data_IF_681232302724
#
_entry.id   IF_681232302724
#
_cell.length_a   1.000
_cell.length_b   1.000
_cell.length_c   1.000
_cell.angle_alpha   90.00
_cell.angle_beta   90.00
_cell.angle_gamma   90.00
#
_symmetry.space_group_name_H-M   'P 1'
#
loop_
_entity.id
_entity.type
_entity.pdbx_description
1 polymer ?
#
# COMPACT_ATOMS: atom_id res chain seq x y z
N UNK A 1 -7.66 46.82 -8.48
CA UNK A 1 -7.21 45.69 -8.88
C UNK A 1 -6.41 45.47 -7.85
N UNK A 2 -6.61 44.69 -6.37
CA UNK A 2 -5.54 44.15 -5.42
C UNK A 2 -3.77 43.77 -6.35
N UNK A 3 -3.14 45.00 -5.84
CA UNK A 3 -1.67 44.38 -6.27
C UNK A 3 -0.86 43.16 -5.77
N UNK A 4 -0.22 42.51 -6.74
CA UNK A 4 0.39 41.79 -6.62
C UNK A 4 1.75 41.76 -5.53
N UNK A 5 1.34 40.98 -4.60
CA UNK A 5 2.47 40.70 -3.25
C UNK A 5 3.59 40.86 -3.95
N UNK A 6 4.84 40.84 -3.78
CA UNK A 6 6.13 41.03 -3.92
C UNK A 6 6.63 39.14 -3.30
N UNK A 7 6.87 38.71 -4.26
CA UNK A 7 7.54 37.26 -3.35
C UNK A 7 8.46 37.70 -1.94
N UNK A 8 9.16 38.40 -1.59
CA UNK A 8 9.47 38.55 -0.74
C UNK A 8 8.67 38.85 0.32
N UNK A 9 7.77 39.87 0.49
CA UNK A 9 6.18 39.61 1.23
C UNK A 9 5.42 38.87 1.30
N UNK A 10 5.79 37.93 0.88
CA UNK A 10 4.89 36.47 0.96
C UNK A 10 5.69 35.47 1.75
N UNK A 11 6.96 35.11 1.52
CA UNK A 11 7.90 34.45 2.43
C UNK A 11 8.14 34.97 3.61
N UNK A 12 7.84 36.63 4.28
CA UNK A 12 8.00 37.10 5.18
C UNK A 12 6.21 36.57 5.85
N UNK A 13 5.63 37.33 5.53
CA UNK A 13 4.00 36.56 5.48
C UNK A 13 3.79 35.25 5.94
N UNK A 14 4.40 33.96 5.26
CA UNK A 14 4.30 32.33 5.57
C UNK A 14 5.11 32.28 7.22
N UNK A 15 6.36 32.84 6.81
CA UNK A 15 7.18 32.45 8.07
C UNK A 15 6.69 33.06 9.43
N UNK A 16 5.78 34.61 9.82
CA UNK A 16 5.46 34.93 10.46
C UNK A 16 4.02 34.40 10.84
N UNK A 17 3.20 33.50 9.76
CA UNK A 17 1.78 32.68 10.29
C UNK A 17 2.58 31.43 11.47
N UNK A 18 3.54 30.92 10.52
CA UNK A 18 4.02 29.66 11.21
C UNK A 18 4.97 29.82 12.64
N UNK A 19 5.55 31.21 12.60
CA UNK A 19 5.67 31.53 14.06
C UNK A 19 4.11 31.67 14.94
N UNK A 20 3.40 32.14 14.11
CA UNK A 20 2.29 32.58 15.63
C UNK A 20 1.65 31.02 15.92
N UNK A 21 1.49 30.49 14.82
CA UNK A 21 0.86 28.80 14.62
C UNK A 21 1.65 28.54 15.88
N UNK A 22 3.14 28.07 15.89
CA UNK A 22 3.77 27.32 17.20
C UNK A 22 3.85 28.04 18.32
N UNK A 23 3.82 29.23 18.06
CA UNK A 23 3.28 29.93 19.36
C UNK A 23 2.44 29.86 20.28
N UNK A 24 1.34 29.45 19.56
CA UNK A 24 -0.15 28.71 20.35
C UNK A 24 -0.30 27.52 20.67
N UNK A 25 0.49 26.89 19.78
CA UNK A 25 0.73 25.48 20.09
C UNK A 25 1.31 25.16 21.48
N UNK A 26 2.41 26.15 21.74
CA UNK A 26 2.99 26.29 22.90
C UNK A 26 2.60 27.00 24.24
N UNK A 27 1.35 27.50 23.62
CA UNK A 27 0.34 28.16 24.72
C UNK A 27 1.25 29.70 25.31
N UNK A 28 2.02 30.07 24.36
CA UNK A 28 2.72 31.48 25.03
C UNK A 28 2.32 32.75 24.16
N UNK A 29 2.57 33.49 25.24
CA UNK A 29 1.94 35.01 24.28
C UNK A 29 2.95 35.27 23.75
N UNK A 30 2.77 36.37 22.70
CA UNK A 30 3.74 37.87 22.24
C UNK A 30 4.70 38.33 22.73
N UNK A 31 4.56 37.85 24.45
CA UNK A 31 5.45 38.21 25.59
C UNK A 31 6.36 38.00 26.34
N UNK A 32 5.57 36.57 26.15
CA UNK A 32 6.41 35.32 26.44
C UNK A 32 7.46 35.01 26.12
N UNK A 33 6.74 34.77 24.79
CA UNK A 33 8.39 34.39 23.55
C UNK A 33 9.10 35.20 23.09
N UNK A 34 8.65 36.48 23.87
CA UNK A 34 10.00 37.73 23.29
C UNK A 34 10.21 37.67 24.39
N UNK A 35 10.80 37.71 25.58
CA UNK A 35 11.17 37.15 27.08
C UNK A 35 11.72 35.95 26.79
N UNK A 36 11.74 34.58 26.56
CA UNK A 36 12.38 33.76 26.65
C UNK A 36 13.58 34.03 25.48
N UNK A 37 13.20 34.45 24.26
CA UNK A 37 14.41 34.80 23.10
C UNK A 37 14.98 36.23 23.07
N UNK A 38 14.75 36.73 24.89
CA UNK A 38 15.50 37.93 25.02
C UNK A 38 15.37 39.31 24.18
N UNK A 39 13.73 39.87 23.48
CA UNK A 39 14.03 40.82 22.14
C UNK A 39 12.47 41.26 23.28
N UNK A 40 12.10 42.42 22.38
CA UNK A 40 10.85 43.16 22.28
C UNK A 40 9.78 42.56 22.38
N UNK A 41 8.46 42.69 23.01
CA UNK A 41 7.41 42.22 22.42
C UNK A 41 6.67 42.74 20.62
N UNK A 42 7.17 43.75 20.25
CA UNK A 42 6.69 44.97 19.44
C UNK A 42 7.40 44.15 18.14
N UNK A 43 9.21 43.26 18.70
CA UNK A 43 9.74 42.55 17.50
C UNK A 43 8.74 41.44 16.65
N UNK A 44 8.30 40.37 18.01
CA UNK A 44 7.89 39.33 18.01
C UNK A 44 6.60 39.80 17.07
N UNK A 45 5.41 40.84 17.02
CA UNK A 45 4.12 41.07 16.83
C UNK A 45 4.62 41.75 15.16
N UNK A 46 5.85 41.76 15.42
CA UNK A 46 6.32 42.21 13.69
C UNK A 46 6.73 41.20 12.92
N UNK A 47 7.72 40.41 13.12
CA UNK A 47 7.77 39.46 12.65
C UNK A 47 6.69 38.23 12.12
N UNK A 48 5.57 38.04 13.23
CA UNK A 48 3.91 37.75 13.03
C UNK A 48 3.19 38.24 11.77
N UNK A 49 3.72 39.33 11.42
CA UNK A 49 2.93 40.28 10.64
C UNK A 49 3.61 40.46 9.48
N UNK A 50 5.30 39.17 9.01
CA UNK A 50 5.55 39.14 8.01
C UNK A 50 6.47 41.04 7.84
N UNK A 51 5.97 41.66 8.67
CA UNK A 51 6.91 43.15 8.35
C UNK A 51 8.27 43.00 9.57
N UNK A 52 8.96 42.19 9.45
CA UNK A 52 10.28 42.45 9.54
C UNK A 52 10.97 40.96 9.22
N UNK A 53 12.13 41.13 8.89
CA UNK A 53 12.73 40.01 8.37
C UNK A 53 14.29 39.71 9.16
N UNK A 54 13.38 38.22 9.95
CA UNK A 54 14.25 38.13 11.03
C UNK A 54 16.01 37.57 11.05
N UNK A 55 16.85 37.66 11.36
CA UNK A 55 17.66 37.14 11.18
C UNK A 55 17.80 35.61 11.50
N UNK A 56 19.03 34.59 10.78
CA UNK A 56 19.03 33.02 11.10
C UNK A 56 19.07 32.61 12.44
N UNK A 57 19.91 33.56 13.27
CA UNK A 57 20.35 33.43 14.77
C UNK A 57 19.23 33.98 15.23
N UNK A 58 17.93 34.55 15.44
CA UNK A 58 16.84 34.92 15.37
C UNK A 58 15.87 33.90 15.79
N UNK A 59 15.85 32.93 14.23
CA UNK A 59 14.72 32.38 13.72
C UNK A 59 15.35 30.75 14.43
N UNK A 60 16.69 30.62 14.69
CA UNK A 60 17.15 29.46 16.08
C UNK A 60 16.93 29.46 16.81
N UNK A 61 16.92 31.08 17.44
CA UNK A 61 16.83 31.29 19.20
C UNK A 61 14.86 30.92 18.80
N UNK A 62 14.14 31.07 18.20
CA UNK A 62 13.18 31.23 17.71
C UNK A 62 12.21 29.70 18.45
N UNK A 63 13.36 28.37 16.93
CA UNK A 63 12.86 27.51 17.15
C UNK A 63 12.86 26.63 18.50
N UNK A 64 14.07 26.73 19.11
CA UNK A 64 14.63 26.59 20.28
C UNK A 64 13.66 27.01 21.61
N UNK A 65 13.19 28.23 21.40
CA UNK A 65 12.02 28.47 22.76
C UNK A 65 10.77 27.74 22.05
N UNK A 66 10.10 27.38 20.84
CA UNK A 66 8.85 26.62 20.49
C UNK A 66 9.22 25.07 20.51
N UNK A 67 10.68 24.78 20.77
CA UNK A 67 10.92 23.19 21.48
C UNK A 67 10.87 22.45 19.90
N UNK A 68 11.26 22.87 18.58
CA UNK A 68 11.00 22.59 17.06
C UNK A 68 12.19 22.46 16.92
N UNK A 69 12.08 21.48 15.45
CA UNK A 69 13.38 21.59 14.59
C UNK A 69 13.51 23.20 13.93
N UNK A 70 14.30 23.72 13.56
CA UNK A 70 14.56 25.09 12.64
C UNK A 70 14.05 24.62 11.46
N UNK A 71 13.87 23.36 10.88
CA UNK A 71 12.89 23.40 9.34
C UNK A 71 11.31 23.27 9.71
N UNK A 72 11.11 23.62 10.93
CA UNK A 72 9.69 23.07 11.26
C UNK A 72 9.56 25.15 11.24
N UNK A 73 10.09 25.82 11.03
CA UNK A 73 9.82 27.39 11.38
C UNK A 73 10.12 27.85 10.17
N UNK A 74 11.14 27.04 9.48
CA UNK A 74 10.85 27.61 7.81
C UNK A 74 10.71 27.66 6.82
N UNK A 75 10.40 26.22 6.74
CA UNK A 75 9.86 25.64 5.84
C UNK A 75 8.58 25.56 5.57
N UNK A 76 8.00 26.13 4.03
CA UNK A 76 6.53 25.53 3.91
C UNK A 76 6.73 24.09 3.58
N UNK A 77 5.91 23.40 4.48
CA UNK A 77 5.73 22.09 3.63
C UNK A 77 5.54 21.94 2.54
N UNK A 78 6.44 21.14 1.65
CA UNK A 78 6.53 21.33 0.10
C UNK A 78 5.58 20.70 -0.10
N UNK A 79 4.75 19.75 0.49
CA UNK A 79 3.41 18.84 0.00
C UNK A 79 2.51 19.97 0.21
N UNK A 80 2.46 21.00 0.61
CA UNK A 80 1.07 21.98 0.86
C UNK A 80 1.01 22.53 -0.46
N UNK A 81 2.21 23.09 -0.85
CA UNK A 81 2.83 24.02 -2.45
C UNK A 81 2.30 22.46 -3.25
N UNK A 82 2.95 21.51 -3.55
CA UNK A 82 3.08 20.31 -4.38
C UNK A 82 1.22 19.84 -4.28
N UNK A 83 0.54 20.03 -3.07
CA UNK A 83 -1.08 20.11 -2.91
C UNK A 83 -1.76 20.97 -4.12
N UNK A 84 -1.46 21.66 -3.50
CA UNK A 84 -2.36 23.02 -4.21
C UNK A 84 -1.97 23.30 -5.61
N UNK A 85 -0.24 22.76 -6.20
CA UNK A 85 -0.78 22.83 -7.74
C UNK A 85 -0.88 21.38 -8.14
N UNK A 86 -1.13 20.09 -7.29
CA UNK A 86 -1.91 18.76 -7.91
C UNK A 86 -3.09 19.34 -8.16
N UNK A 87 -4.02 20.04 -7.24
CA UNK A 87 -5.61 20.04 -7.41
C UNK A 87 -5.68 21.27 -8.62
N UNK A 88 -5.33 22.36 -8.72
CA UNK A 88 -4.88 23.30 -9.72
C UNK A 88 -5.00 22.43 -10.94
N UNK A 89 -3.59 21.60 -10.83
CA UNK A 89 -3.38 20.95 -12.67
C UNK A 89 -4.65 20.09 -12.93
N UNK A 90 -5.19 18.99 -12.14
CA UNK A 90 -6.68 18.44 -11.88
C UNK A 90 -7.78 18.95 -11.90
N UNK A 91 -8.10 20.29 -11.58
CA UNK A 91 -9.28 21.32 -11.32
C UNK A 91 -9.97 20.48 -10.31
N UNK A 92 -9.61 20.10 -9.23
CA UNK A 92 -9.89 19.93 -7.90
C UNK A 92 -10.00 21.07 -7.17
N UNK A 93 -11.19 20.92 -6.61
CA UNK A 93 -11.44 22.54 -5.57
C UNK A 93 -10.59 22.04 -4.32
N UNK A 94 -10.09 22.63 -3.78
CA UNK A 94 -9.05 22.44 -2.28
C UNK A 94 -10.68 22.72 -1.34
N UNK A 95 -11.27 23.55 -0.82
CA UNK A 95 -12.34 23.58 -0.12
C UNK A 95 -12.92 21.82 -0.10
N UNK A 96 -13.16 21.08 -0.96
CA UNK A 96 -13.91 19.87 -1.22
C UNK A 96 -13.36 19.09 -1.12
N UNK A 97 -11.86 19.43 -1.43
CA UNK A 97 -10.57 17.77 -1.39
C UNK A 97 -10.87 16.89 -0.28
N UNK A 98 -11.31 17.02 1.01
CA UNK A 98 -11.40 16.31 1.99
C UNK A 98 -12.48 15.15 1.89
N UNK A 99 -13.62 15.56 1.09
CA UNK A 99 -14.97 15.26 0.96
C UNK A 99 -15.06 13.90 -0.37
N UNK A 100 -13.67 15.05 -1.31
CA UNK A 100 -13.53 13.98 -2.57
C UNK A 100 -13.08 12.69 -1.82
N UNK A 101 -11.77 12.92 -0.68
CA UNK A 101 -10.99 11.76 -0.18
C UNK A 101 -12.04 10.86 0.29
N UNK A 102 -12.83 11.53 0.98
CA UNK A 102 -13.48 10.67 1.52
C UNK A 102 -14.76 10.05 1.42
N UNK A 103 -14.93 10.34 -0.15
CA UNK A 103 -15.82 9.89 -0.96
C UNK A 103 -15.54 7.87 -1.02
N UNK A 104 -16.74 7.10 -0.51
CA UNK A 104 -16.42 5.68 -0.70
C UNK A 104 -16.28 5.14 -1.62
N UNK A 105 -16.25 5.77 -3.07
CA UNK A 105 -15.91 5.29 -3.92
C UNK A 105 -14.39 5.47 -4.26
N UNK A 106 -13.60 6.54 -3.61
CA UNK A 106 -12.12 7.10 -3.52
C UNK A 106 -11.40 6.57 -2.48
N UNK A 107 -11.72 6.56 -1.32
CA UNK A 107 -11.07 5.68 0.04
C UNK A 107 -10.26 4.43 -0.41
N UNK A 108 -11.35 3.63 -0.98
CA UNK A 108 -10.85 2.06 -1.41
C UNK A 108 -9.70 2.23 -2.65
N UNK A 109 -9.48 2.60 -3.30
CA UNK A 109 -8.29 3.16 -4.41
C UNK A 109 -7.39 4.16 -3.75
N UNK A 110 -7.55 5.00 -3.47
CA UNK A 110 -5.96 5.59 -2.20
C UNK A 110 -5.63 4.99 -1.02
N UNK A 111 -6.37 3.81 -0.52
CA UNK A 111 -5.72 3.30 0.71
C UNK A 111 -4.96 2.16 0.24
N UNK A 112 -5.62 1.47 -0.97
CA UNK A 112 -4.49 0.61 -1.90
C UNK A 112 -3.41 0.66 -2.76
N UNK A 113 -3.16 2.30 -3.52
CA UNK A 113 -2.40 2.86 -3.75
C UNK A 113 -1.59 3.31 -2.43
N UNK A 114 -2.02 3.97 -1.33
CA UNK A 114 -1.18 4.46 -0.14
C UNK A 114 -0.41 3.22 0.14
N UNK A 115 -1.00 2.00 0.31
CA UNK A 115 -0.74 0.66 0.91
C UNK A 115 1.07 0.25 0.12
N UNK A 116 1.13 0.49 -1.51
CA UNK A 116 2.09 0.72 -2.16
C UNK A 116 3.29 1.32 -1.83
N UNK A 117 3.17 3.18 -1.58
CA UNK A 117 3.96 3.67 -0.94
C UNK A 117 4.60 3.42 0.29
N UNK A 118 3.68 3.13 1.11
CA UNK A 118 4.24 2.63 2.58
C UNK A 118 4.83 1.23 2.43
N UNK A 119 4.84 0.59 1.60
CA UNK A 119 5.97 -0.79 1.77
C UNK A 119 7.03 -0.09 0.98
N UNK A 120 7.38 0.51 -0.37
CA UNK A 120 8.18 0.95 -0.53
C UNK A 120 9.16 1.76 0.47
N UNK A 121 8.62 2.75 1.69
CA UNK A 121 9.38 3.18 2.52
C UNK A 121 9.18 2.02 3.36
N UNK A 122 8.89 1.19 3.72
CA UNK A 122 9.16 -0.12 4.78
C UNK A 122 10.31 -0.94 4.08
N UNK A 123 10.30 -1.09 3.23
CA UNK A 123 11.61 -1.87 2.61
C UNK A 123 12.86 -1.42 2.18
N UNK A 124 12.53 -0.13 1.88
CA UNK A 124 13.63 1.09 2.15
C UNK A 124 14.47 1.22 3.02
N UNK A 125 13.82 0.41 4.53
CA UNK A 125 14.40 1.12 5.67
C UNK A 125 14.70 -0.09 6.48
N UNK A 126 14.61 -1.41 5.41
CA UNK A 126 14.82 -3.10 5.93
C UNK A 126 16.20 -3.25 4.76
N UNK A 127 16.31 -3.02 3.87
CA UNK A 127 17.41 -3.35 2.96
C UNK A 127 18.45 -2.15 2.89
N UNK A 128 19.32 -2.88 3.10
CA UNK A 128 20.47 -1.29 2.54
C UNK A 128 20.56 -0.54 1.40
N UNK A 129 20.84 0.55 1.54
CA UNK A 129 20.94 1.38 0.32
C UNK A 129 22.03 1.17 -0.25
N UNK A 130 23.23 0.80 -0.16
CA UNK A 130 24.05 0.54 -0.85
C UNK A 130 24.17 -0.72 -1.77
N UNK A 131 23.52 -1.63 -1.43
CA UNK A 131 22.87 -2.70 -2.60
C UNK A 131 21.75 -2.59 -3.20
N UNK A 132 20.89 -2.06 -2.81
CA UNK A 132 19.00 -1.68 -3.39
C UNK A 132 18.62 -0.57 -3.22
N UNK A 133 18.18 -0.64 -4.42
CA UNK A 133 17.69 0.24 -5.21
C UNK A 133 15.57 0.01 -4.94
N UNK A 134 15.23 0.90 -4.54
CA UNK A 134 13.56 0.35 -4.53
C UNK A 134 12.75 1.77 -5.13
N UNK A 135 12.00 1.09 -5.85
CA UNK A 135 11.13 2.20 -6.73
C UNK A 135 9.78 1.61 -6.63
N UNK A 136 8.48 2.75 -6.93
CA UNK A 136 7.53 2.14 -7.59
C UNK A 136 6.97 2.71 -9.19
N UNK A 137 7.31 1.30 -9.99
CA UNK A 137 7.87 1.83 -11.32
C UNK A 137 6.58 2.43 -11.73
N UNK A 138 6.44 3.78 -12.67
CA UNK A 138 5.76 4.50 -13.11
C UNK A 138 5.30 3.52 -14.63
N UNK A 139 4.07 3.26 -14.57
CA UNK A 139 3.05 2.48 -15.41
C UNK A 139 3.26 3.21 -16.76
N UNK A 140 3.57 1.83 -17.61
CA UNK A 140 3.66 2.50 -19.26
C UNK A 140 2.54 1.59 -20.12
N UNK A 141 1.17 2.39 -20.15
CA UNK A 141 -0.18 1.53 -20.48
C UNK A 141 0.31 0.80 -21.64
N UNK A 142 1.03 1.51 -22.83
CA UNK A 142 1.57 0.91 -23.63
C UNK A 142 2.11 0.12 -23.89
N UNK A 143 3.10 -0.82 -23.20
CA UNK A 143 4.11 -1.52 -23.21
C UNK A 143 3.44 -2.89 -23.16
N UNK A 144 2.37 -2.81 -22.41
CA UNK A 144 1.82 -4.18 -22.03
C UNK A 144 2.50 -5.15 -21.25
N UNK A 145 3.46 -4.46 -20.06
CA UNK A 145 4.37 -5.30 -18.86
C UNK A 145 2.85 -5.37 -17.64
N UNK A 146 3.37 -6.38 -16.87
CA UNK A 146 2.30 -6.15 -15.89
C UNK A 146 2.61 -5.03 -14.61
N UNK A 147 1.48 -4.30 -13.83
CA UNK A 147 1.37 -3.50 -12.81
C UNK A 147 2.35 -4.04 -12.04
N UNK A 148 3.79 -3.72 -11.58
CA UNK A 148 4.64 -4.09 -10.83
C UNK A 148 4.40 -3.04 -9.41
N UNK A 149 3.91 -3.07 -8.54
CA UNK A 149 3.86 -2.01 -7.27
C UNK A 149 4.81 -1.99 -6.72
N UNK A 150 6.18 -2.36 -5.89
CA UNK A 150 7.09 -2.16 -5.74
C UNK A 150 8.21 -2.90 -6.47
N UNK A 151 9.43 -2.59 -7.17
CA UNK A 151 10.48 -2.97 -7.97
C UNK A 151 11.75 -2.86 -6.56
N UNK A 152 12.37 -4.11 -6.44
CA UNK A 152 13.78 -4.05 -5.78
C UNK A 152 14.70 -4.57 -6.67
N UNK A 153 15.82 -3.50 -6.77
CA UNK A 153 16.61 -3.80 -7.45
C UNK A 153 17.66 -4.09 -6.72
N UNK A 154 18.39 -5.35 -7.20
CA UNK A 154 19.77 -5.80 -6.14
C UNK A 154 20.97 -5.24 -7.24
N UNK A 155 21.76 -4.50 -6.75
CA UNK A 155 22.79 -4.32 -7.55
C UNK A 155 23.87 -5.25 -8.15
N UNK A 156 23.99 -6.02 -6.89
CA UNK A 156 25.09 -7.06 -7.11
C UNK A 156 25.01 -8.18 -8.16
N UNK A 157 23.77 -8.09 -7.75
CA UNK A 157 23.15 -9.90 -8.35
C UNK A 157 22.61 -9.30 -9.80
N UNK A 158 22.86 -7.66 -10.33
CA UNK A 158 21.73 -7.16 -11.71
C UNK A 158 20.67 -7.81 -11.76
N UNK A 159 19.63 -7.76 -10.40
CA UNK A 159 18.34 -8.81 -10.66
C UNK A 159 17.55 -7.55 -10.11
N UNK A 160 16.35 -7.66 -10.69
CA UNK A 160 14.98 -6.67 -10.15
C UNK A 160 14.31 -8.25 -9.95
N UNK A 161 13.53 -7.94 -8.81
CA UNK A 161 12.39 -8.23 -7.73
C UNK A 161 11.47 -7.59 -7.66
N UNK A 162 10.04 -8.17 -7.99
CA UNK A 162 8.97 -7.66 -8.31
C UNK A 162 7.96 -8.03 -7.18
N UNK A 163 7.21 -7.20 -6.49
CA UNK A 163 6.33 -7.28 -5.08
C UNK A 163 4.66 -6.91 -5.75
N UNK A 164 3.89 -7.71 -5.57
CA UNK A 164 2.45 -7.30 -5.70
C UNK A 164 2.27 -6.90 -3.97
N UNK A 165 1.47 -5.79 -4.35
CA UNK A 165 1.07 -5.49 -2.61
C UNK A 165 -0.88 -6.37 -2.69
N UNK A 166 -1.12 -6.72 -2.11
CA UNK A 166 -2.63 -6.97 -1.90
C UNK A 166 -2.67 -6.24 -0.49
N UNK A 167 -4.32 -6.45 -0.01
CA UNK A 167 -4.78 -6.49 1.12
C UNK A 167 -5.28 -7.56 1.49
N UNK A 168 -5.65 -8.03 3.30
CA UNK A 168 -6.19 -8.63 3.63
C UNK A 168 -7.35 -8.63 3.41
N UNK A 169 -8.58 -9.99 2.90
CA UNK A 169 -9.81 -9.81 2.67
C UNK A 169 -10.93 -9.51 3.74
N UNK A 170 -11.65 -7.91 3.97
CA UNK A 170 -12.21 -8.04 4.25
C UNK A 170 -13.47 -8.79 5.39
N UNK A 171 -13.01 -9.11 6.10
CA UNK A 171 -14.41 -10.19 6.91
C UNK A 171 -13.40 -11.58 7.12
N UNK A 172 -12.40 -11.68 6.58
CA UNK A 172 -12.13 -13.20 5.92
C UNK A 172 -10.75 -13.62 6.85
N UNK A 173 -10.87 -13.53 8.17
CA UNK A 173 -10.19 -14.09 8.92
C UNK A 173 -10.81 -14.83 10.11
N UNK A 174 -10.31 -16.26 10.71
CA UNK A 174 -10.64 -17.37 11.63
C UNK A 174 -9.82 -17.63 12.26
N UNK A 175 -10.66 -18.04 13.22
CA UNK A 175 -9.62 -19.22 14.41
C UNK A 175 -10.43 -20.42 14.38
N UNK A 176 -9.64 -21.36 13.96
CA UNK A 176 -10.01 -22.33 13.18
C UNK A 176 -9.05 -23.28 14.60
N UNK A 177 -9.98 -24.35 15.27
CA UNK A 177 -9.38 -24.84 16.36
C UNK A 177 -8.29 -24.28 17.20
N UNK A 178 -8.61 -22.92 17.54
CA UNK A 178 -7.52 -22.00 17.87
C UNK A 178 -6.70 -21.64 17.14
N UNK A 179 -5.85 -22.23 15.74
CA UNK A 179 -5.26 -22.00 14.87
C UNK A 179 -5.96 -20.24 14.30
N UNK A 180 -5.07 -19.25 14.11
CA UNK A 180 -5.35 -17.77 13.93
C UNK A 180 -5.11 -18.47 11.61
N UNK A 181 -6.24 -17.88 10.88
CA UNK A 181 -5.39 -17.15 10.16
C UNK A 181 -6.43 -16.21 9.25
N UNK A 182 -6.00 -16.04 8.18
CA UNK A 182 -6.84 -14.63 7.60
C UNK A 182 -6.41 -15.05 5.51
N UNK A 183 -7.15 -14.81 4.99
CA UNK A 183 -7.16 -14.54 3.63
C UNK A 183 -6.58 -13.65 3.06
N UNK A 184 -5.63 -13.87 2.01
CA UNK A 184 -5.16 -12.43 1.27
C UNK A 184 -5.95 -12.13 0.14
N UNK A 185 -6.44 -11.54 0.01
CA UNK A 185 -7.38 -10.96 -1.81
C UNK A 185 -6.24 -11.19 -2.93
N UNK A 186 -5.61 -11.78 -3.42
CA UNK A 186 -4.67 -11.67 -3.95
C UNK A 186 -5.65 -12.27 -5.56
N UNK A 187 -5.96 -11.72 -6.14
CA UNK A 187 -6.76 -11.49 -7.65
C UNK A 187 -6.37 -10.37 -8.32
N UNK A 188 -6.66 -10.24 -9.58
CA UNK A 188 -6.59 -9.31 -10.85
C UNK A 188 -7.52 -8.26 -10.74
N UNK A 189 -7.07 -7.32 -10.45
CA UNK A 189 -8.57 -5.94 -10.41
C UNK A 189 -8.82 -5.84 -11.58
N UNK A 190 -8.62 -6.66 -12.87
CA UNK A 190 -9.19 -6.88 -14.47
C UNK A 190 -9.24 -7.80 -14.66
N UNK A 191 -9.83 -8.45 -15.52
CA UNK A 191 -9.98 -9.84 -15.64
C UNK A 191 -9.29 -9.92 -17.24
N UNK A 192 -8.44 -10.98 -17.39
CA UNK A 192 -8.03 -11.29 -18.56
C UNK A 192 -8.53 -11.48 -19.90
N UNK A 193 -8.57 -10.46 -20.77
CA UNK A 193 -9.41 -10.37 -21.91
C UNK A 193 -8.62 -11.59 -23.10
N UNK A 194 -9.53 -11.96 -23.96
CA UNK A 194 -8.87 -12.84 -24.74
C UNK A 194 -7.13 -12.37 -25.73
N UNK A 195 -7.65 -11.15 -26.17
CA UNK A 195 -6.49 -10.66 -26.83
C UNK A 195 -5.07 -10.78 -25.56
N UNK A 196 -5.13 -10.29 -24.58
CA UNK A 196 -4.15 -10.06 -23.48
C UNK A 196 -3.52 -12.01 -23.18
N UNK A 197 -4.82 -12.41 -23.21
CA UNK A 197 -4.27 -13.62 -22.43
C UNK A 197 -3.34 -14.68 -23.93
N UNK A 198 -3.94 -14.25 -25.43
CA UNK A 198 -2.81 -15.08 -26.26
C UNK A 198 -1.56 -14.23 -26.22
N UNK A 199 -1.59 -13.22 -25.88
CA UNK A 199 0.08 -12.12 -25.75
C UNK A 199 0.82 -13.01 -24.39
N UNK A 200 -0.11 -12.80 -23.03
CA UNK A 200 0.31 -13.62 -22.34
C UNK A 200 0.81 -15.31 -22.42
N UNK A 201 -0.47 -15.79 -23.18
CA UNK A 201 0.07 -17.04 -23.20
C UNK A 201 1.90 -17.48 -24.05
N UNK A 202 2.03 -16.75 -25.18
CA UNK A 202 3.10 -16.38 -25.60
C UNK A 202 4.71 -16.45 -25.04
N UNK A 203 4.26 -15.33 -23.84
CA UNK A 203 5.15 -14.79 -22.75
C UNK A 203 5.43 -16.00 -21.43
N UNK A 204 4.70 -16.47 -21.28
CA UNK A 204 4.39 -17.22 -19.88
C UNK A 204 4.92 -18.97 -20.65
N UNK A 205 4.45 -18.87 -21.95
CA UNK A 205 4.50 -20.75 -22.46
C UNK A 205 3.25 -21.45 -21.49
N UNK A 206 2.11 -20.53 -21.45
CA UNK A 206 0.86 -21.45 -20.68
C UNK A 206 0.08 -21.56 -22.02
N UNK A 207 -0.33 -22.62 -21.77
CA UNK A 207 -1.64 -22.64 -22.83
C UNK A 207 -2.83 -21.99 -22.34
N UNK A 208 -3.37 -21.05 -23.80
CA UNK A 208 -4.56 -19.97 -23.69
C UNK A 208 -5.53 -20.28 -22.87
N UNK A 209 -6.16 -21.57 -23.10
CA UNK A 209 -7.68 -21.84 -22.50
C UNK A 209 -7.21 -21.86 -20.45
N UNK A 210 -6.01 -22.58 -20.10
CA UNK A 210 -5.61 -22.45 -18.82
C UNK A 210 -5.85 -21.28 -18.36
N UNK A 211 -5.01 -20.23 -19.35
CA UNK A 211 -5.54 -18.68 -19.10
C UNK A 211 -6.43 -17.92 -19.03
N UNK A 212 -7.55 -18.78 -19.67
CA UNK A 212 -8.81 -18.07 -19.75
C UNK A 212 -9.78 -18.32 -18.54
N UNK A 213 -9.40 -19.94 -18.40
CA UNK A 213 -9.98 -20.54 -16.79
C UNK A 213 -9.64 -19.62 -15.53
N UNK A 214 -8.45 -19.11 -15.32
CA UNK A 214 -7.74 -18.58 -14.28
C UNK A 214 -7.90 -16.76 -14.92
N UNK A 215 -8.81 -16.12 -15.63
CA UNK A 215 -8.41 -14.89 -16.19
C UNK A 215 -8.46 -14.00 -14.85
N UNK A 216 -8.98 -14.32 -13.69
CA UNK A 216 -8.91 -13.30 -12.54
C UNK A 216 -7.34 -13.83 -11.18
N UNK A 217 -7.15 -14.79 -11.74
CA UNK A 217 -5.80 -15.33 -10.79
C UNK A 217 -4.24 -14.82 -11.88
N UNK A 218 -3.85 -14.46 -10.86
CA UNK A 218 -1.99 -14.59 -11.12
C UNK A 218 -1.10 -15.62 -11.28
N UNK A 219 0.21 -15.74 -12.65
CA UNK A 219 0.66 -16.48 -12.61
C UNK A 219 1.96 -16.29 -11.76
N UNK A 220 2.59 -17.31 -12.04
CA UNK A 220 4.22 -17.34 -10.89
C UNK A 220 4.68 -15.94 -11.37
N UNK A 221 4.69 -16.04 -12.88
CA UNK A 221 5.68 -14.76 -13.70
C UNK A 221 5.38 -13.88 -13.30
N UNK A 222 4.06 -13.57 -12.91
CA UNK A 222 3.57 -11.90 -12.76
C UNK A 222 4.40 -11.12 -11.74
N UNK A 223 4.86 -11.51 -10.87
CA UNK A 223 5.83 -11.06 -9.98
C UNK A 223 6.01 -11.87 -8.67
N UNK A 224 7.27 -11.42 -8.58
CA UNK A 224 8.53 -12.54 -7.33
C UNK A 224 7.58 -12.56 -6.05
N UNK A 225 6.99 -11.55 -5.40
CA UNK A 225 6.14 -11.43 -4.17
C UNK A 225 5.21 -11.33 -4.34
N UNK A 226 4.29 -11.60 -2.99
CA UNK A 226 3.49 -10.74 -2.27
C UNK A 226 3.17 -10.52 -1.19
N UNK A 227 3.09 -9.16 -1.23
CA UNK A 227 3.02 -8.70 0.05
C UNK A 227 1.55 -8.05 0.59
N UNK A 228 1.71 -7.91 2.07
CA UNK A 228 -0.05 -7.96 2.43
C UNK A 228 -0.12 -7.50 4.13
N UNK A 229 -0.77 -6.35 4.37
CA UNK A 229 -1.34 -6.35 5.57
C UNK A 229 -2.36 -6.80 6.28
N UNK A 230 -3.14 -7.07 7.63
CA UNK A 230 -4.06 -7.62 7.64
C UNK A 230 -4.96 -6.90 8.45
N UNK A 231 -4.53 -5.58 8.37
CA UNK A 231 -5.28 -4.87 8.89
C UNK A 231 -7.13 -4.38 8.14
N UNK A 232 -6.69 -4.57 6.87
CA UNK A 232 -8.39 -4.59 6.04
C UNK A 232 -9.12 -5.46 6.30
N UNK A 233 -8.83 -6.66 6.76
CA UNK A 233 -9.76 -7.98 7.40
C UNK A 233 -10.89 -7.16 8.43
N UNK A 234 -10.62 -6.13 9.04
CA UNK A 234 -11.08 -5.80 10.65
C UNK A 234 -11.31 -4.35 9.98
N UNK A 235 -11.45 -3.73 9.01
CA UNK A 235 -12.36 -2.87 8.68
C UNK A 235 -14.11 -3.12 8.34
N UNK A 236 -15.24 -1.98 8.61
CA UNK A 236 -16.44 -2.14 8.31
C UNK A 236 -16.78 -1.27 7.77
N UNK A 237 -17.84 -1.55 7.34
CA UNK A 237 -18.30 -0.52 6.12
C UNK A 237 -19.83 -0.21 6.84
N UNK A 238 -20.05 0.93 6.98
CA UNK A 238 -21.43 1.27 7.62
C UNK A 238 -22.01 1.16 6.03
N UNK A 239 -23.49 1.82 6.54
CA UNK A 239 -24.64 1.76 5.38
C UNK A 239 -24.18 2.97 4.51
N UNK A 240 -23.74 3.57 5.16
CA UNK A 240 -23.03 5.01 3.82
C UNK A 240 -22.04 4.73 3.14
N UNK A 241 -21.41 3.66 3.07
CA UNK A 241 -20.30 3.38 2.58
C UNK A 241 -19.02 3.61 3.15
N UNK A 242 -19.12 4.20 4.31
CA UNK A 242 -17.98 4.46 5.04
C UNK A 242 -17.45 3.49 5.61
N UNK A 243 -15.68 3.47 5.26
CA UNK A 243 -14.77 2.60 5.74
C UNK A 243 -14.20 3.02 7.09
N UNK A 244 -14.44 2.33 8.32
CA UNK A 244 -14.13 2.75 9.83
C UNK A 244 -13.12 2.17 10.02
N UNK A 245 -12.37 1.88 11.08
CA UNK A 245 -11.50 0.68 12.04
C UNK A 245 -12.33 0.01 13.03
N UNK A 246 -13.41 -0.71 12.79
CA UNK A 246 -14.16 -1.17 14.03
C UNK A 246 -14.08 -2.73 13.83
N UNK A 247 -13.21 -3.94 14.39
CA UNK A 247 -12.98 -5.18 14.67
C UNK A 247 -13.91 -5.64 15.45
N UNK A 248 -14.84 -6.93 15.07
CA UNK A 248 -15.99 -7.30 15.46
C UNK A 248 -15.54 -7.98 16.56
N UNK A 249 -16.30 -8.42 17.32
CA UNK A 249 -16.18 -8.92 18.98
C UNK A 249 -15.24 -10.11 18.79
N UNK A 250 -15.73 -10.67 17.57
CA UNK A 250 -14.96 -12.23 17.46
C UNK A 250 -13.66 -12.49 16.99
N UNK A 251 -13.34 -10.86 16.04
CA UNK A 251 -11.37 -10.47 15.93
C UNK A 251 -10.66 -10.05 16.94
N UNK A 252 -11.20 -10.02 18.13
CA UNK A 252 -10.38 -9.47 19.52
C UNK A 252 -9.73 -10.56 20.21
N UNK A 253 -9.83 -11.41 19.92
CA UNK A 253 -9.33 -12.65 20.16
C UNK A 253 -8.34 -13.11 19.20
N UNK A 254 -8.40 -13.10 18.32
CA UNK A 254 -7.44 -13.24 16.80
C UNK A 254 -6.49 -12.27 17.06
N UNK A 255 -6.67 -10.62 17.28
CA UNK A 255 -6.06 -9.94 17.13
C UNK A 255 -5.19 -10.04 18.38
N UNK A 256 -5.49 -10.10 19.27
CA UNK A 256 -4.85 -10.53 20.94
C UNK A 256 -3.57 -11.45 20.30
N UNK A 257 -4.03 -12.74 20.21
CA UNK A 257 -3.28 -13.97 19.63
C UNK A 257 -2.12 -13.67 18.54
N UNK A 258 -2.63 -12.75 17.91
CA UNK A 258 -1.31 -12.37 16.86
C UNK A 258 -0.67 -10.85 17.55
N UNK A 259 -1.07 -10.25 18.75
CA UNK A 259 -0.06 -8.97 19.06
C UNK A 259 -0.53 -8.16 17.72
N UNK A 260 -1.45 -7.58 17.76
CA UNK A 260 -1.97 -6.18 17.51
C UNK A 260 -3.56 -5.80 17.50
N UNK A 261 -3.68 -5.48 18.72
CA UNK A 261 -4.85 -5.18 19.31
C UNK A 261 -5.64 -3.63 19.09
N UNK A 262 -4.38 -2.50 18.17
CA UNK A 262 -4.66 -1.52 17.53
C UNK A 262 -4.62 -1.41 16.24
N UNK A 263 -5.21 -0.03 15.82
CA UNK A 263 -5.30 -0.25 14.12
C UNK A 263 -3.74 0.28 13.51
N UNK A 264 -2.94 1.10 13.77
CA UNK A 264 -2.08 0.74 13.52
C UNK A 264 -1.35 -0.44 13.57
N UNK A 265 -1.11 -0.97 14.32
CA UNK A 265 -0.31 -2.43 14.96
C UNK A 265 -0.84 -3.46 13.81
N UNK A 266 -2.26 -3.15 13.73
CA UNK A 266 -2.42 -4.09 12.59
C UNK A 266 -2.16 -3.80 11.06
N UNK A 267 -2.16 -2.50 10.97
CA UNK A 267 -2.04 -1.97 9.66
C UNK A 267 -0.53 -2.58 9.29
N UNK A 268 0.21 -2.43 10.35
CA UNK A 268 2.26 -2.48 9.72
C UNK A 268 2.37 -3.68 10.47
N UNK A 269 1.67 -4.67 11.09
CA UNK A 269 1.62 -6.01 10.70
C UNK A 269 2.06 -6.57 8.71
N UNK A 270 3.08 -6.29 8.74
CA UNK A 270 3.28 -6.82 7.10
C UNK A 270 3.72 -7.95 7.41
N UNK A 271 2.98 -8.90 6.09
CA UNK A 271 3.71 -10.29 6.12
C UNK A 271 3.92 -10.15 3.76
N UNK A 272 4.71 -11.02 3.64
CA UNK A 272 5.11 -11.11 2.32
C UNK A 272 5.61 -12.78 2.18
N UNK A 273 5.32 -13.15 1.03
CA UNK A 273 5.77 -14.70 0.76
C UNK A 273 6.22 -14.39 -1.08
N UNK A 274 6.71 -15.64 -0.77
CA UNK A 274 7.01 -15.93 -2.51
C UNK A 274 6.12 -16.33 -3.50
N UNK A 275 5.99 -15.39 -5.06
CA UNK A 275 4.16 -16.09 -5.84
C UNK A 275 4.75 -17.18 -5.74
N UNK A 276 5.73 -18.32 -6.18
CA UNK A 276 6.27 -19.23 -6.17
C UNK A 276 5.42 -20.43 -5.69
N UNK A 277 5.26 -20.35 -3.87
CA UNK A 277 5.04 -21.16 -2.78
C UNK A 277 4.03 -20.65 -2.70
N UNK A 278 3.34 -19.66 -3.16
CA UNK A 278 1.83 -19.21 -3.01
C UNK A 278 0.43 -19.79 -4.20
N UNK A 279 1.06 -20.66 -5.18
CA UNK A 279 0.68 -21.05 -6.45
C UNK A 279 0.55 -22.63 -5.96
N UNK A 280 -0.57 -23.28 -6.84
CA UNK A 280 -0.94 -24.70 -7.34
C UNK A 280 0.20 -25.00 -7.78
N UNK A 281 0.84 -25.93 -6.79
CA UNK A 281 2.34 -26.28 -7.61
C UNK A 281 2.42 -28.16 -6.45
N UNK A 282 3.62 -28.66 -6.77
CA UNK A 282 3.43 -30.24 -6.42
C UNK A 282 4.26 -30.93 -5.42
N UNK A 283 5.04 -29.78 -5.34
CA UNK A 283 6.07 -29.93 -4.41
C UNK A 283 5.65 -29.58 -2.48
N UNK A 284 5.34 -30.53 -2.24
CA UNK A 284 5.73 -30.68 -0.58
C UNK A 284 6.79 -31.27 -0.52
N UNK A 285 7.87 -30.77 -0.47
CA UNK A 285 8.79 -31.06 0.16
C UNK A 285 9.31 -31.08 1.97
N UNK A 286 8.30 -30.36 2.33
CA UNK A 286 8.26 -30.33 4.12
C UNK A 286 6.65 -29.79 5.18
N UNK A 287 6.24 -30.91 4.82
CA UNK A 287 4.70 -31.34 5.38
C UNK A 287 3.60 -29.97 5.68
N UNK A 288 3.88 -29.47 4.36
CA UNK A 288 2.78 -27.68 4.50
C UNK A 288 1.55 -28.55 3.72
N UNK A 289 0.80 -27.74 3.58
CA UNK A 289 -1.10 -28.12 2.99
C UNK A 289 -0.64 -28.08 1.42
N UNK A 290 -0.92 -28.96 0.68
CA UNK A 290 -1.41 -28.46 -0.65
C UNK A 290 -1.92 -27.94 -0.78
N UNK A 291 -1.39 -26.38 -1.79
CA UNK A 291 -2.40 -25.52 -2.07
C UNK A 291 -3.35 -26.76 -3.47
N UNK A 292 -4.50 -25.98 -3.00
CA UNK A 292 -5.67 -26.84 -3.98
C UNK A 292 -5.88 -25.55 -5.12
N UNK A 293 -6.21 -26.15 -6.43
CA UNK A 293 -6.78 -25.50 -7.48
C UNK A 293 -8.19 -25.28 -7.27
N UNK A 294 -8.56 -23.66 -7.28
CA UNK A 294 -10.12 -23.25 -6.75
C UNK A 294 -11.00 -23.81 -8.47
N UNK A 295 -10.55 -24.11 -9.40
CA UNK A 295 -11.36 -24.05 -10.79
C UNK A 295 -11.57 -25.85 -11.16
N UNK A 296 -11.80 -25.95 -10.10
CA UNK A 296 -12.44 -27.55 -10.36
C UNK A 296 -14.16 -27.79 -10.71
N UNK A 297 -14.42 -26.82 -11.13
CA UNK A 297 -16.24 -27.34 -11.08
C UNK A 297 -15.89 -26.00 -12.17
N UNK A 298 -17.00 -26.43 -13.44
CA UNK A 298 -17.58 -25.73 -14.63
C UNK A 298 -18.05 -24.15 -14.37
N UNK A 299 -17.52 -22.98 -14.83
CA UNK A 299 -18.20 -21.57 -14.88
C UNK A 299 -18.54 -21.37 -15.86
N UNK A 300 -19.85 -20.95 -15.70
CA UNK A 300 -20.61 -19.98 -16.89
C UNK A 300 -19.96 -19.32 -17.45
N UNK A 301 -19.04 -18.73 -18.42
CA UNK A 301 -18.52 -17.72 -18.99
C UNK A 301 -19.38 -16.82 -19.70
N UNK A 302 -20.82 -17.29 -19.61
CA UNK A 302 -21.70 -15.91 -20.48
C UNK A 302 -20.98 -15.81 -22.16
N UNK A 303 -20.48 -16.17 -22.37
CA UNK A 303 -19.91 -16.14 -23.49
C UNK A 303 -19.93 -17.59 -24.43
N UNK A 304 -20.63 -17.29 -25.50
CA UNK A 304 -21.04 -18.62 -26.61
C UNK A 304 -20.19 -18.27 -27.52
N UNK A 305 -19.70 -19.67 -28.18
CA UNK A 305 -19.72 -19.44 -29.60
C UNK A 305 -20.72 -19.18 -30.45
N UNK A 306 -20.35 -19.88 -31.87
CA UNK A 306 -21.09 -19.53 -33.05
C UNK A 306 -22.33 -20.89 -32.94
N UNK A 307 -22.06 -21.97 -32.28
CA UNK A 307 -22.99 -22.87 -31.73
C UNK A 307 -23.43 -22.66 -30.62
N UNK A 308 -23.50 -21.70 -30.03
CA UNK A 308 -24.46 -21.10 -28.47
C UNK A 308 -23.29 -22.14 -27.52
N UNK A 309 -22.46 -22.74 -27.52
CA UNK A 309 -22.20 -23.51 -26.31
C UNK A 309 -21.33 -22.35 -26.01
N UNK A 310 -20.69 -22.30 -24.28
CA UNK A 310 -20.23 -21.84 -23.41
C UNK A 310 -18.79 -21.99 -23.85
N UNK A 311 -17.92 -20.70 -24.40
CA UNK A 311 -16.78 -20.50 -24.41
C UNK A 311 -15.52 -21.13 -23.28
N UNK A 312 -14.87 -21.84 -23.52
CA UNK A 312 -13.88 -22.37 -22.44
C UNK A 312 -14.62 -22.95 -20.96
N UNK A 313 -15.65 -23.79 -21.59
CA UNK A 313 -16.07 -24.68 -20.18
C UNK A 313 -15.23 -25.70 -19.38
N UNK A 314 -14.38 -25.62 -20.21
CA UNK A 314 -13.65 -26.53 -19.39
C UNK A 314 -13.33 -26.24 -18.28
N UNK A 315 -12.74 -27.97 -17.16
CA UNK A 315 -12.24 -27.34 -15.76
C UNK A 315 -10.60 -27.57 -16.19
N UNK A 316 -10.32 -26.45 -14.95
CA UNK A 316 -8.59 -26.63 -14.84
C UNK A 316 -8.11 -27.93 -14.48
N UNK A 317 -8.98 -28.78 -13.93
CA UNK A 317 -8.27 -30.64 -14.48
C UNK A 317 -8.55 -31.24 -15.35
N UNK A 318 -9.24 -30.95 -16.29
CA UNK A 318 -9.99 -31.72 -17.84
C UNK A 318 -8.33 -31.15 -18.61
N UNK A 319 -8.08 -29.51 -18.54
CA UNK A 319 -7.22 -28.82 -19.49
C UNK A 319 -6.00 -29.36 -19.15
N UNK A 320 -5.90 -29.59 -17.50
CA UNK A 320 -4.67 -30.11 -17.28
C UNK A 320 -3.80 -31.63 -17.11
N UNK A 321 -5.00 -32.13 -17.85
CA UNK A 321 -5.32 -33.51 -18.41
C UNK A 321 -4.82 -33.75 -19.80
N UNK A 322 -4.48 -32.77 -20.43
CA UNK A 322 -5.18 -32.70 -21.82
C UNK A 322 -3.23 -32.24 -22.50
N UNK A 323 -2.92 -31.64 -21.51
CA UNK A 323 -1.67 -30.75 -21.55
C UNK A 323 -0.46 -31.53 -20.82
N UNK A 324 -1.01 -33.02 -20.47
CA UNK A 324 -0.09 -33.50 -19.63
C UNK A 324 0.57 -33.03 -18.61
N UNK A 325 -0.22 -31.73 -17.66
CA UNK A 325 0.66 -30.89 -17.02
C UNK A 325 -0.18 -31.33 -15.19
N UNK A 326 0.61 -31.47 -14.21
CA UNK A 326 0.06 -31.79 -13.30
C UNK A 326 -0.23 -30.59 -12.64
N UNK A 327 -0.04 -29.67 -12.68
CA UNK A 327 -0.21 -28.63 -11.76
C UNK A 327 -0.65 -27.28 -12.88
N UNK A 328 -1.60 -26.18 -12.25
CA UNK A 328 -1.85 -25.21 -13.05
C UNK A 328 -1.26 -23.75 -12.61
N UNK A 329 0.13 -23.87 -11.73
CA UNK A 329 0.78 -22.79 -11.29
C UNK A 329 0.44 -21.69 -11.00
N UNK A 330 -0.99 -21.33 -10.83
CA UNK A 330 -1.57 -19.97 -10.41
C UNK A 330 -1.69 -19.49 -8.84
N UNK A 331 -1.61 -18.39 -8.76
CA UNK A 331 -1.85 -17.93 -7.38
C UNK A 331 -3.11 -18.26 -7.23
N UNK A 332 -3.89 -18.69 -6.02
CA UNK A 332 -5.21 -18.66 -5.57
C UNK A 332 -5.55 -17.09 -5.47
N UNK A 333 -7.05 -17.28 -5.72
CA UNK A 333 -7.76 -15.60 -5.30
C UNK A 333 -7.50 -15.23 -3.83
N UNK A 334 -7.12 -15.95 -3.48
CA UNK A 334 -7.01 -16.11 -1.46
C UNK A 334 -6.01 -17.61 -0.73
N UNK A 335 -4.95 -16.74 -1.46
CA UNK A 335 -3.66 -17.24 -0.50
C UNK A 335 -4.36 -16.93 1.00
N UNK A 336 -4.01 -18.24 2.22
CA UNK A 336 -3.75 -18.21 3.12
C UNK A 336 -2.73 -17.65 4.16
N UNK A 337 -2.65 -16.93 4.89
CA UNK A 337 -1.41 -16.79 6.15
C UNK A 337 -2.00 -17.73 7.38
N UNK A 338 -1.15 -18.82 8.28
CA UNK A 338 -1.80 -19.18 9.25
C UNK A 338 -0.62 -18.57 10.45
N UNK A 339 -0.90 -18.81 11.10
CA UNK A 339 -0.58 -18.38 12.30
C UNK A 339 -0.49 -19.11 13.91
N UNK A 340 1.09 -18.90 13.93
CA UNK A 340 1.24 -19.95 15.16
C UNK A 340 0.33 -19.25 16.30
N UNK A 341 -0.29 -20.53 17.41
CA UNK A 341 -1.12 -19.99 18.22
C UNK A 341 -0.56 -19.89 19.24
N UNK A 342 0.42 -20.04 19.71
CA UNK A 342 1.33 -19.92 21.25
C UNK A 342 2.36 -18.28 20.57
N UNK A 343 2.59 -18.16 19.51
CA UNK A 343 4.07 -17.45 19.07
C UNK A 343 3.21 -15.81 18.59
N UNK A 344 2.21 -16.18 17.78
CA UNK A 344 1.63 -15.13 16.58
C UNK A 344 2.19 -15.29 15.41
N UNK A 345 3.14 -15.53 15.53
CA UNK A 345 4.13 -15.70 14.19
C UNK A 345 3.23 -16.03 12.87
N UNK A 346 3.80 -15.57 11.70
CA UNK A 346 3.15 -16.69 10.41
C UNK A 346 4.12 -17.60 9.94
N UNK A 347 3.31 -18.89 9.70
CA UNK A 347 3.21 -19.89 9.64
C UNK A 347 4.11 -20.20 7.66
N UNK A 348 5.03 -20.67 7.77
CA UNK A 348 4.95 -20.45 6.34
C UNK A 348 4.66 -20.94 5.13
N UNK A 349 4.14 -20.60 3.98
CA UNK A 349 5.56 -19.53 3.41
C UNK A 349 5.69 -17.90 3.41
N UNK A 350 4.62 -17.44 4.61
CA UNK A 350 4.71 -16.45 4.83
C UNK A 350 5.25 -16.02 5.91
N UNK A 351 6.13 -14.68 5.71
CA UNK A 351 7.32 -14.14 6.52
C UNK A 351 7.15 -13.17 7.18
N UNK A 352 7.11 -12.39 8.02
CA UNK A 352 7.39 -10.84 8.41
C UNK A 352 7.82 -9.92 7.53
N UNK A 353 7.64 -8.83 7.05
CA UNK A 353 8.38 -7.61 5.82
C UNK A 353 10.50 -7.93 6.62
N UNK A 354 9.81 -7.89 7.71
CA UNK A 354 11.61 -7.28 8.74
C UNK A 354 12.38 -8.46 7.94
N UNK A 355 11.55 -9.52 7.67
CA UNK A 355 12.98 -11.10 7.00
C UNK A 355 12.82 -11.05 5.39
N UNK A 356 12.14 -10.08 5.33
CA UNK A 356 12.10 -10.17 3.15
C UNK A 356 13.77 -10.72 2.43
N UNK A 357 14.60 -10.08 3.23
CA UNK A 357 15.96 -10.51 2.53
C UNK A 357 16.07 -11.80 2.64
N UNK A 358 15.69 -13.05 3.21
CA UNK A 358 15.43 -14.30 3.28
C UNK A 358 14.67 -14.85 2.11
N UNK A 359 14.04 -13.98 1.32
CA UNK A 359 13.04 -14.65 0.40
C UNK A 359 13.87 -13.99 -1.26
N UNK A 360 15.31 -12.91 -1.15
CA UNK A 360 15.91 -12.41 -2.31
C UNK A 360 17.38 -13.53 -2.83
N UNK A 361 17.15 -14.88 -1.86
CA UNK A 361 18.22 -15.47 -2.57
C UNK A 361 17.93 -16.77 -2.78
#
# INVERSE_FOLDING_TARGET
MPSKLSMKDEILRQFGQKLQKWRLIQNLSQEQLAEIINVDRTYISLLERGKRNPSLICIKSLAEALNINLNELILIPEWQENLQNFCHKYNIDMENLADVLNDPKVIPMIRGKAFEFTIKTLISNILPSARYQISNPKINAQTGLEDVDVAIYDQEQDKIYSAECKLAAKGEFKLDNNIPRIKVKCMRSRTLGETAARQKAKRTNLDFELLMIHNDQYVIQDFDLVVTSIANAFYETDEQGLFYWCPPEEAKDFLTKINATTQDEAFYKIYIARSDQLSVNGSNKTGQKVIKCTRTKKRKTGKKDAQGNDLYHRTCPEVLKNLNMKYCHFIPNYPVIYFDPQTGEPLSPWVKLENLESLLY
#
